data_IF_235304303794
#
_entry.id   IF_235304303794
#
_cell.length_a   1.000
_cell.length_b   1.000
_cell.length_c   1.000
_cell.angle_alpha   90.00
_cell.angle_beta   90.00
_cell.angle_gamma   90.00
#
_symmetry.space_group_name_H-M   'P 1'
#
loop_
_entity.id
_entity.type
_entity.pdbx_description
1 polymer ?
#
# COMPACT_ATOMS: atom_id res chain seq x y z
N UNK A 1 -37.97 -22.42 18.50
CA UNK A 1 -37.39 -20.91 19.30
C UNK A 1 -35.64 -21.22 19.52
N UNK A 2 -34.87 -20.48 18.91
CA UNK A 2 -33.53 -20.65 19.27
C UNK A 2 -33.40 -20.60 20.64
N UNK A 3 -32.42 -21.26 21.31
CA UNK A 3 -31.92 -20.67 22.27
C UNK A 3 -30.59 -19.55 22.60
N UNK A 4 -30.81 -19.05 23.66
CA UNK A 4 -29.30 -17.80 23.64
C UNK A 4 -27.79 -18.74 23.80
N UNK A 5 -28.29 -19.84 23.63
CA UNK A 5 -26.55 -20.61 23.70
C UNK A 5 -26.30 -20.36 22.75
N UNK A 6 -26.55 -20.18 21.40
CA UNK A 6 -26.10 -20.39 20.17
C UNK A 6 -25.40 -19.44 19.82
N UNK A 7 -24.14 -19.09 19.37
CA UNK A 7 -23.72 -18.15 19.33
C UNK A 7 -22.79 -18.39 17.92
N UNK A 8 -21.99 -17.65 17.14
CA UNK A 8 -21.57 -18.16 15.79
C UNK A 8 -21.08 -16.62 14.73
N UNK A 9 -20.46 -16.92 13.60
CA UNK A 9 -19.81 -16.13 12.75
C UNK A 9 -20.60 -15.96 11.66
N UNK A 10 -20.77 -15.18 10.75
CA UNK A 10 -21.01 -14.84 9.38
C UNK A 10 -20.54 -14.63 8.51
N UNK A 11 -19.74 -15.28 7.55
CA UNK A 11 -18.84 -14.45 6.70
C UNK A 11 -19.51 -13.69 5.71
N UNK A 12 -18.71 -12.61 5.54
CA UNK A 12 -19.62 -11.12 5.21
C UNK A 12 -19.76 -11.13 3.51
N UNK A 13 -19.45 -12.10 2.93
CA UNK A 13 -19.61 -12.78 1.70
C UNK A 13 -20.99 -13.35 1.62
N UNK A 14 -21.18 -14.13 2.42
CA UNK A 14 -22.65 -14.63 2.98
C UNK A 14 -24.00 -13.95 3.01
N UNK A 15 -23.45 -12.42 3.59
CA UNK A 15 -24.60 -11.37 4.33
C UNK A 15 -24.71 -10.35 2.89
N UNK A 16 -24.30 -10.76 1.53
CA UNK A 16 -24.49 -9.55 0.24
C UNK A 16 -25.97 -10.21 -0.33
N UNK A 17 -27.21 -9.35 -0.82
CA UNK A 17 -27.76 -9.91 -1.82
C UNK A 17 -27.64 -10.38 -3.19
N UNK A 18 -28.05 -11.43 -3.85
CA UNK A 18 -27.37 -11.86 -5.11
C UNK A 18 -27.75 -10.32 -6.23
N UNK A 19 -28.15 -9.45 -5.49
CA UNK A 19 -28.48 -8.33 -6.76
C UNK A 19 -27.85 -7.21 -7.18
N UNK A 20 -25.96 -7.58 -7.50
CA UNK A 20 -25.40 -7.29 -7.98
C UNK A 20 -24.63 -5.32 -7.48
N UNK A 21 -25.21 -5.27 -6.93
CA UNK A 21 -25.25 -3.87 -5.79
C UNK A 21 -24.01 -3.74 -5.37
N UNK A 22 -22.55 -3.65 -5.67
CA UNK A 22 -21.55 -3.54 -4.91
C UNK A 22 -21.47 -2.53 -3.48
N UNK A 23 -22.77 -2.31 -2.81
CA UNK A 23 -22.61 -1.57 -1.30
C UNK A 23 -21.84 -3.02 -0.47
N UNK A 24 -20.98 -1.99 0.53
CA UNK A 24 -20.52 -2.89 1.83
C UNK A 24 -21.59 -3.71 2.61
N UNK A 25 -22.03 -4.68 2.66
CA UNK A 25 -23.19 -5.14 3.74
C UNK A 25 -22.73 -4.58 5.11
N UNK A 26 -21.99 -4.46 5.45
CA UNK A 26 -21.70 -4.16 6.72
C UNK A 26 -22.23 -2.81 7.18
N UNK A 27 -22.28 -1.92 6.41
CA UNK A 27 -22.92 -0.79 6.26
C UNK A 27 -24.50 -1.22 6.30
N UNK A 28 -25.65 -1.98 6.16
CA UNK A 28 -26.82 -1.89 6.38
C UNK A 28 -27.12 -2.82 7.34
N UNK A 29 -26.13 -3.35 8.21
CA UNK A 29 -26.29 -4.70 9.72
C UNK A 29 -26.00 -3.66 10.68
N UNK A 30 -27.06 -3.16 11.52
CA UNK A 30 -27.04 -2.67 12.66
C UNK A 30 -27.06 -3.25 14.15
N UNK A 31 -26.55 -3.31 14.68
CA UNK A 31 -26.62 -4.64 16.27
C UNK A 31 -27.94 -4.43 16.22
N UNK A 32 -28.34 -5.66 16.63
CA UNK A 32 -30.29 -5.64 17.47
C UNK A 32 -30.95 -5.95 15.57
N UNK A 33 -30.15 -6.01 14.74
CA UNK A 33 -31.47 -6.68 13.65
C UNK A 33 -31.27 -7.91 13.11
N UNK A 34 -33.01 -8.38 13.40
CA UNK A 34 -33.17 -9.77 13.11
C UNK A 34 -33.03 -10.55 11.75
N UNK A 35 -32.48 -11.71 11.69
CA UNK A 35 -31.59 -11.97 10.28
C UNK A 35 -32.40 -13.31 9.98
N UNK A 36 -33.09 -13.58 9.10
CA UNK A 36 -32.89 -15.49 8.46
C UNK A 36 -31.62 -16.03 7.78
N UNK A 37 -31.04 -16.52 9.10
CA UNK A 37 -30.20 -17.48 8.73
C UNK A 37 -30.07 -19.45 8.74
N UNK A 38 -29.36 -20.17 7.69
CA UNK A 38 -29.31 -20.97 7.86
C UNK A 38 -27.67 -21.40 8.17
N UNK A 39 -27.64 -22.82 9.26
CA UNK A 39 -26.64 -23.05 9.62
C UNK A 39 -25.68 -23.98 8.46
N UNK A 40 -24.54 -23.39 8.54
CA UNK A 40 -23.68 -24.11 7.31
C UNK A 40 -22.42 -24.99 7.94
N UNK A 41 -21.97 -24.52 9.21
CA UNK A 41 -21.16 -25.44 9.42
C UNK A 41 -21.15 -25.51 10.92
N UNK A 42 -20.89 -26.72 11.76
CA UNK A 42 -20.63 -26.35 13.41
C UNK A 42 -18.77 -26.53 13.68
N UNK A 43 -18.53 -25.67 14.66
CA UNK A 43 -17.05 -26.06 15.40
C UNK A 43 -17.17 -26.59 16.38
N UNK A 44 -17.05 -27.83 16.57
CA UNK A 44 -17.34 -28.60 17.84
C UNK A 44 -16.35 -28.78 18.57
N UNK A 45 -15.38 -28.12 18.48
CA UNK A 45 -14.77 -27.59 19.21
C UNK A 45 -14.19 -26.31 20.35
N UNK A 46 -15.17 -25.02 19.25
CA UNK A 46 -15.49 -24.00 20.18
C UNK A 46 -16.84 -23.63 20.36
N UNK A 47 -17.72 -25.01 19.98
CA UNK A 47 -19.20 -24.42 19.78
C UNK A 47 -19.88 -23.29 19.10
N UNK A 48 -18.86 -22.90 18.54
CA UNK A 48 -19.50 -21.70 17.33
C UNK A 48 -20.16 -22.27 16.04
N UNK A 49 -21.23 -21.66 15.72
CA UNK A 49 -22.09 -22.17 13.99
C UNK A 49 -21.57 -21.34 12.86
N UNK A 50 -21.31 -21.44 11.99
CA UNK A 50 -21.44 -20.73 10.79
C UNK A 50 -22.29 -20.39 10.22
N UNK A 51 -23.02 -19.47 9.81
CA UNK A 51 -23.93 -18.79 9.41
C UNK A 51 -24.04 -18.64 8.17
N UNK A 52 -25.31 -18.82 7.39
CA UNK A 52 -25.26 -17.92 5.65
C UNK A 52 -26.91 -17.58 5.73
N UNK A 53 -26.53 -16.92 5.09
CA UNK A 53 -28.68 -16.32 4.85
C UNK A 53 -28.96 -17.38 3.46
N UNK A 54 -28.14 -17.95 2.40
CA UNK A 54 -28.83 -18.66 1.62
C UNK A 54 -28.78 -20.19 1.89
N UNK A 55 -29.01 -21.20 1.31
CA UNK A 55 -28.95 -22.50 1.23
C UNK A 55 -27.61 -22.82 0.64
N UNK A 56 -27.01 -24.42 1.36
CA UNK A 56 -25.76 -24.54 1.10
C UNK A 56 -25.95 -24.89 -0.49
N UNK A 57 -24.96 -24.34 -1.43
CA UNK A 57 -24.94 -25.10 -2.45
C UNK A 57 -23.51 -25.08 -2.70
N UNK A 58 -23.32 -26.50 -3.37
CA UNK A 58 -21.86 -26.67 -3.86
C UNK A 58 -21.59 -26.04 -4.81
N UNK A 59 -20.16 -24.90 -4.81
CA UNK A 59 -19.68 -24.32 -5.76
C UNK A 59 -19.03 -25.55 -6.76
N UNK A 60 -19.79 -25.21 -8.11
CA UNK A 60 -18.97 -26.12 -9.52
C UNK A 60 -18.32 -25.53 -10.23
N UNK A 61 -17.02 -26.52 -10.80
CA UNK A 61 -16.34 -25.99 -11.53
C UNK A 61 -16.51 -25.47 -12.64
N UNK A 62 -15.43 -24.49 -13.07
CA UNK A 62 -15.91 -23.25 -13.88
C UNK A 62 -17.15 -22.41 -13.71
N UNK A 63 -17.53 -22.65 -12.52
CA UNK A 63 -18.68 -21.58 -12.56
C UNK A 63 -18.09 -20.00 -11.85
N UNK A 64 -18.12 -18.62 -12.05
CA UNK A 64 -17.79 -17.30 -11.90
C UNK A 64 -18.60 -17.10 -10.53
N UNK A 65 -17.37 -16.73 -10.09
CA UNK A 65 -17.97 -16.24 -8.46
C UNK A 65 -17.44 -15.10 -8.23
N UNK A 66 -18.12 -14.34 -6.97
CA UNK A 66 -17.71 -12.97 -6.31
C UNK A 66 -17.10 -13.67 -5.29
N UNK A 67 -15.88 -13.38 -4.84
CA UNK A 67 -15.06 -13.29 -3.11
C UNK A 67 -15.13 -12.29 -2.86
N UNK A 68 -14.58 -12.34 -1.57
CA UNK A 68 -13.66 -11.28 -1.18
C UNK A 68 -12.65 -11.34 -0.66
N UNK A 69 -11.74 -10.51 -0.73
CA UNK A 69 -9.96 -10.89 -0.22
C UNK A 69 -10.03 -10.61 1.01
N UNK A 70 -9.62 -11.66 1.81
CA UNK A 70 -9.40 -11.63 3.04
C UNK A 70 -7.60 -11.30 3.63
N UNK A 71 -7.09 -12.03 2.78
CA UNK A 71 -5.53 -12.26 2.72
C UNK A 71 -4.56 -12.24 1.44
N UNK A 72 -3.70 -11.14 1.49
CA UNK A 72 -2.62 -11.66 0.34
C UNK A 72 -1.33 -12.30 0.55
N UNK A 73 -1.39 -13.09 0.01
CA UNK A 73 0.59 -13.93 0.45
C UNK A 73 1.18 -13.94 -0.48
N UNK A 74 2.35 -13.27 -0.56
CA UNK A 74 3.93 -13.02 -1.29
C UNK A 74 3.77 -14.13 -2.18
N UNK A 75 3.76 -15.26 -1.56
CA UNK A 75 4.36 -16.58 -2.04
C UNK A 75 3.64 -17.62 -3.26
N UNK A 76 2.01 -17.30 -2.08
CA UNK A 76 0.81 -18.14 -3.22
C UNK A 76 -0.35 -17.56 -3.70
N UNK A 77 0.09 -16.11 -3.70
CA UNK A 77 -0.85 -15.17 -4.52
C UNK A 77 -2.35 -14.70 -3.19
N UNK A 78 -3.70 -14.47 -4.12
CA UNK A 78 -4.65 -13.91 -3.20
C UNK A 78 -5.56 -14.88 -2.46
N UNK A 79 -5.46 -14.79 -1.30
CA UNK A 79 -6.66 -15.58 -0.19
C UNK A 79 -8.32 -14.61 -0.34
N UNK A 80 -9.38 -15.23 -0.86
CA UNK A 80 -10.57 -15.01 -1.25
C UNK A 80 -11.64 -16.33 -0.16
N UNK A 81 -12.69 -15.18 0.61
CA UNK A 81 -13.94 -16.11 0.96
C UNK A 81 -14.65 -16.11 -0.49
N UNK A 82 -14.75 -17.06 0.11
CA UNK A 82 -16.20 -17.48 -1.34
C UNK A 82 -17.57 -17.48 -0.65
N UNK A 83 -18.70 -17.44 -1.07
CA UNK A 83 -19.95 -18.00 -0.62
C UNK A 83 -19.93 -19.51 -0.01
N UNK A 84 -20.83 -19.79 1.16
CA UNK A 84 -21.03 -20.74 1.75
C UNK A 84 -19.89 -21.54 2.48
N UNK A 85 -19.43 -20.57 3.30
CA UNK A 85 -18.15 -20.83 3.74
C UNK A 85 -16.59 -21.46 2.95
N UNK A 86 -16.48 -21.00 1.87
CA UNK A 86 -15.99 -21.99 1.43
C UNK A 86 -14.46 -20.86 1.27
N UNK A 87 -13.23 -21.21 0.92
CA UNK A 87 -12.30 -20.91 0.98
C UNK A 87 -11.48 -20.80 -0.35
N UNK A 88 -11.11 -19.93 -1.03
CA UNK A 88 -10.26 -19.73 -2.24
C UNK A 88 -9.04 -19.35 -1.70
N UNK A 89 -8.17 -20.03 -3.68
CA UNK A 89 -6.95 -19.45 -3.20
C UNK A 89 -6.58 -18.99 -5.11
N UNK A 90 -6.32 -17.72 -5.32
CA UNK A 90 -5.51 -17.54 -6.64
C UNK A 90 -4.40 -17.37 -6.56
N UNK A 91 -3.46 -18.34 -7.42
CA UNK A 91 -2.74 -18.24 -7.39
C UNK A 91 -1.98 -17.46 -8.22
N UNK A 92 -0.45 -16.43 -8.07
CA UNK A 92 -0.14 -15.33 -8.66
C UNK A 92 -0.23 -14.95 -9.97
N UNK A 93 0.22 -16.83 -10.59
CA UNK A 93 0.32 -16.26 -11.97
C UNK A 93 -1.12 -16.64 -12.56
N UNK A 94 -1.97 -16.91 -12.16
CA UNK A 94 -3.43 -16.67 -12.56
C UNK A 94 -3.90 -15.11 -12.69
N UNK A 95 -3.68 -14.55 -11.62
CA UNK A 95 -4.07 -13.00 -11.47
C UNK A 95 -4.10 -12.08 -12.46
N UNK A 96 -3.31 -11.98 -13.71
CA UNK A 96 -2.92 -11.21 -14.65
C UNK A 96 -2.60 -12.04 -16.35
N UNK A 97 -3.18 -11.54 -17.15
CA UNK A 97 -2.92 -12.15 -18.72
C UNK A 97 -1.69 -11.88 -18.69
N UNK A 98 -1.17 -10.81 -18.29
CA UNK A 98 0.70 -10.70 -18.35
C UNK A 98 1.24 -10.29 -17.06
N UNK A 99 2.32 -10.92 -17.47
CA UNK A 99 3.40 -10.80 -16.08
C UNK A 99 3.87 -9.26 -15.52
N UNK A 100 3.21 -8.81 -14.84
CA UNK A 100 3.50 -7.43 -13.87
C UNK A 100 4.38 -7.18 -12.79
N UNK A 101 5.15 -6.91 -12.69
CA UNK A 101 5.99 -6.75 -11.39
C UNK A 101 5.03 -5.87 -10.31
N UNK A 102 4.53 -6.74 -8.99
CA UNK A 102 4.03 -6.53 -7.70
C UNK A 102 2.65 -6.83 -8.62
N UNK A 103 1.87 -7.74 -9.36
CA UNK A 103 0.64 -8.12 -9.63
C UNK A 103 -0.61 -8.21 -8.16
N UNK A 104 -0.20 -7.78 -6.36
CA UNK A 104 -0.88 -8.43 -5.60
C UNK A 104 -1.20 -6.68 -5.14
N UNK A 105 -0.51 -5.28 -5.87
CA UNK A 105 -0.78 -4.16 -5.35
C UNK A 105 -2.30 -3.53 -5.97
N UNK A 106 -2.70 -4.20 -7.10
CA UNK A 106 -3.81 -4.17 -7.71
C UNK A 106 -5.36 -4.86 -6.74
N UNK A 107 -4.79 -5.34 -6.03
CA UNK A 107 -5.99 -6.11 -4.97
C UNK A 107 -6.06 -5.78 -3.32
N UNK A 108 -6.55 -4.62 -3.60
CA UNK A 108 -6.71 -4.02 -2.00
C UNK A 108 -7.22 -4.93 -0.89
N UNK A 109 -6.83 -5.24 0.31
CA UNK A 109 -7.25 -6.33 1.25
C UNK A 109 -9.03 -5.92 1.49
N UNK A 110 -9.72 -6.93 1.73
CA UNK A 110 -11.39 -6.81 1.98
C UNK A 110 -12.29 -6.25 0.44
N UNK A 111 -11.60 -6.28 -0.30
CA UNK A 111 -12.55 -5.70 -1.42
C UNK A 111 -12.90 -7.42 -2.38
N UNK A 112 -13.70 -6.63 -3.01
CA UNK A 112 -14.59 -7.78 -3.90
C UNK A 112 -13.64 -8.29 -5.52
N UNK A 113 -13.86 -9.25 -5.72
CA UNK A 113 -13.29 -10.09 -6.86
C UNK A 113 -14.21 -10.95 -7.24
N UNK A 114 -14.22 -11.14 -8.94
CA UNK A 114 -15.25 -12.15 -9.41
C UNK A 114 -13.99 -12.54 -9.87
N UNK A 115 -13.68 -14.02 -9.68
CA UNK A 115 -12.70 -15.49 -10.12
C UNK A 115 -13.88 -16.58 -10.50
N UNK A 116 -12.96 -17.12 -11.44
CA UNK A 116 -13.52 -18.76 -11.99
C UNK A 116 -12.88 -19.40 -10.93
N UNK A 117 -13.47 -20.41 -10.81
CA UNK A 117 -13.35 -21.72 -10.15
C UNK A 117 -12.32 -23.06 -10.94
N UNK A 118 -11.33 -23.17 -10.52
CA UNK A 118 -10.39 -23.90 -11.53
C UNK A 118 -10.49 -25.10 -10.80
N UNK A 119 -10.13 -25.55 -9.96
CA UNK A 119 -10.32 -26.92 -9.33
C UNK A 119 -10.57 -26.80 -7.82
N UNK A 120 -11.12 -27.78 -7.49
CA UNK A 120 -11.76 -28.21 -6.15
C UNK A 120 -10.40 -28.79 -5.33
N UNK A 121 -9.47 -28.25 -4.52
CA UNK A 121 -8.60 -29.10 -3.34
C UNK A 121 -9.18 -29.43 -2.56
N UNK A 122 -9.94 -29.18 -1.60
CA UNK A 122 -10.67 -29.86 -0.50
C UNK A 122 -11.81 -29.72 -0.59
N UNK A 123 -12.83 -30.12 0.77
CA UNK A 123 -14.08 -29.92 0.35
C UNK A 123 -14.61 -28.50 0.72
N UNK A 124 -14.04 -27.94 1.22
CA UNK A 124 -13.84 -26.24 1.42
C UNK A 124 -12.94 -25.52 0.57
N UNK A 125 -12.01 -25.74 -0.35
CA UNK A 125 -11.06 -24.90 -0.72
C UNK A 125 -11.06 -24.86 -2.25
N UNK A 126 -10.68 -23.86 -2.81
CA UNK A 126 -11.06 -24.06 -4.29
C UNK A 126 -10.12 -23.23 -4.87
N UNK A 127 -8.84 -23.82 -5.76
CA UNK A 127 -8.18 -23.24 -6.49
C UNK A 127 -8.80 -21.82 -7.38
N UNK A 128 -8.59 -20.98 -7.81
CA UNK A 128 -9.25 -19.63 -8.34
C UNK A 128 -8.39 -19.19 -9.71
N UNK A 129 -8.88 -18.00 -10.10
CA UNK A 129 -8.33 -17.64 -11.97
C UNK A 129 -9.17 -16.83 -11.98
N UNK A 130 -8.53 -15.57 -12.08
CA UNK A 130 -8.89 -13.78 -12.18
C UNK A 130 -8.49 -13.69 -13.98
N UNK A 131 -7.38 -14.60 -14.37
CA UNK A 131 -7.29 -14.27 -15.75
C UNK A 131 -7.77 -15.18 -16.43
N UNK A 132 -8.86 -16.35 -16.17
CA UNK A 132 -9.57 -16.98 -16.94
C UNK A 132 -11.03 -16.71 -17.14
N UNK A 133 -11.38 -15.36 -16.56
CA UNK A 133 -12.35 -14.56 -16.99
C UNK A 133 -12.22 -13.85 -18.33
N UNK A 134 -11.48 -13.41 -18.50
CA UNK A 134 -11.24 -12.68 -20.28
C UNK A 134 -10.55 -13.36 -20.99
N UNK A 135 -10.03 -14.28 -21.26
CA UNK A 135 -9.52 -15.62 -22.06
C UNK A 135 -10.21 -16.71 -21.92
N UNK A 136 -10.69 -16.84 -23.33
CA UNK A 136 -11.46 -17.85 -24.03
C UNK A 136 -10.94 -18.99 -24.78
N UNK A 137 -9.19 -18.47 -24.91
CA UNK A 137 -8.60 -18.96 -25.36
C UNK A 137 -7.26 -20.14 -24.04
N UNK A 138 -7.51 -21.16 -23.39
CA UNK A 138 -6.88 -22.64 -23.21
C UNK A 138 -5.50 -22.34 -23.93
N UNK A 139 -4.28 -21.39 -24.03
CA UNK A 139 -3.05 -21.81 -24.71
C UNK A 139 -2.64 -21.09 -23.48
N UNK A 140 -1.11 -21.40 -23.13
CA UNK A 140 -0.46 -22.38 -23.56
C UNK A 140 0.11 -23.07 -22.23
N UNK A 141 0.33 -22.87 -21.01
CA UNK A 141 1.15 -23.56 -19.80
C UNK A 141 0.32 -24.11 -18.97
N UNK A 142 -0.79 -24.78 -18.88
CA UNK A 142 -1.53 -25.18 -17.92
C UNK A 142 -1.14 -27.02 -17.67
N UNK A 143 -0.05 -27.34 -18.66
CA UNK A 143 0.16 -28.93 -18.33
C UNK A 143 1.82 -28.71 -19.01
N UNK A 144 2.77 -29.00 -17.98
CA UNK A 144 4.02 -29.72 -18.45
C UNK A 144 4.79 -30.04 -19.91
N UNK A 145 3.47 -30.75 -20.54
CA UNK A 145 3.79 -31.06 -21.67
C UNK A 145 3.89 -29.83 -23.02
N UNK A 146 3.22 -28.69 -22.80
CA UNK A 146 3.27 -27.38 -23.73
C UNK A 146 4.46 -26.95 -23.39
N UNK A 147 5.80 -27.42 -22.92
CA UNK A 147 7.01 -27.06 -22.38
C UNK A 147 7.73 -26.84 -23.40
N UNK A 148 8.24 -25.89 -24.70
CA UNK A 148 9.01 -25.95 -25.51
C UNK A 148 10.33 -25.98 -24.87
N UNK A 149 11.38 -26.77 -25.01
CA UNK A 149 12.69 -26.43 -24.73
C UNK A 149 13.25 -25.55 -25.82
N UNK A 150 14.52 -24.85 -25.27
CA UNK A 150 14.93 -23.65 -25.60
C UNK A 150 14.15 -22.69 -25.91
N UNK A 151 12.49 -22.05 -25.34
CA UNK A 151 11.69 -21.30 -25.94
C UNK A 151 11.92 -19.98 -24.07
N UNK A 152 11.66 -19.05 -24.39
CA UNK A 152 12.21 -17.82 -23.77
C UNK A 152 10.61 -16.96 -22.66
N UNK A 153 10.81 -17.99 -21.22
CA UNK A 153 9.19 -17.75 -20.68
C UNK A 153 9.53 -16.45 -19.27
N UNK A 154 8.40 -16.08 -19.04
CA UNK A 154 8.35 -15.04 -17.73
C UNK A 154 7.82 -15.88 -16.77
N UNK A 155 8.70 -15.71 -15.65
CA UNK A 155 8.49 -16.18 -14.35
C UNK A 155 8.80 -15.30 -13.42
N UNK A 156 7.66 -15.67 -11.91
CA UNK A 156 8.43 -14.58 -10.74
C UNK A 156 9.06 -15.25 -10.15
N UNK A 157 10.02 -14.40 -9.23
CA UNK A 157 10.69 -15.06 -8.48
C UNK A 157 10.08 -15.21 -6.75
N UNK A 158 10.02 -16.70 -6.89
CA UNK A 158 9.67 -16.84 -5.44
C UNK A 158 10.36 -16.94 -4.36
N UNK A 159 11.66 -17.04 -4.49
CA UNK A 159 12.36 -17.18 -3.56
C UNK A 159 13.96 -17.22 -3.93
N UNK A 160 14.54 -16.28 -2.87
CA UNK A 160 16.01 -16.50 -3.20
C UNK A 160 16.80 -16.98 -1.91
N UNK A 161 17.67 -17.62 -2.53
CA UNK A 161 18.83 -18.58 -1.81
C UNK A 161 19.97 -18.40 -1.77
N UNK A 162 21.40 -18.56 -1.18
CA UNK A 162 22.48 -18.57 -2.04
C UNK A 162 22.93 -19.71 -2.68
N UNK A 163 22.13 -20.21 -2.67
CA UNK A 163 22.06 -22.08 -3.94
C UNK A 163 21.54 -21.95 -5.01
N UNK A 164 20.66 -21.15 -4.80
CA UNK A 164 19.39 -21.75 -5.50
C UNK A 164 18.25 -19.98 -5.70
N UNK A 165 18.13 -19.13 -7.07
CA UNK A 165 16.54 -18.81 -6.91
C UNK A 165 15.50 -19.99 -7.06
N UNK A 166 14.05 -19.72 -6.74
CA UNK A 166 13.05 -20.31 -7.06
C UNK A 166 12.49 -19.60 -7.74
N UNK A 167 12.05 -20.27 -8.90
CA UNK A 167 10.99 -19.09 -9.75
C UNK A 167 9.77 -20.25 -10.12
N UNK A 168 8.58 -19.22 -10.16
CA UNK A 168 7.51 -19.79 -10.66
C UNK A 168 6.76 -19.43 -12.24
N UNK A 169 6.55 -20.40 -12.79
CA UNK A 169 6.67 -20.21 -13.96
C UNK A 169 4.24 -20.14 -14.50
N UNK A 170 3.92 -21.34 -13.39
CA UNK A 170 2.53 -21.58 -13.30
C UNK A 170 2.12 -22.16 -12.34
N UNK A 171 0.90 -21.72 -11.86
CA UNK A 171 0.16 -23.17 -10.76
C UNK A 171 1.04 -23.66 -10.32
N UNK A 172 1.72 -24.97 -11.31
CA UNK A 172 1.89 -26.49 -11.56
C UNK A 172 3.47 -26.47 -11.85
N UNK A 173 4.05 -25.30 -12.32
CA UNK A 173 5.22 -25.51 -13.23
C UNK A 173 6.25 -24.65 -12.19
N UNK A 174 6.98 -24.91 -11.37
CA UNK A 174 8.28 -24.76 -10.65
C UNK A 174 9.79 -24.54 -11.10
N UNK A 175 10.58 -23.74 -11.10
CA UNK A 175 11.92 -23.55 -11.68
C UNK A 175 13.34 -23.36 -11.02
N UNK A 176 14.10 -23.94 -10.96
CA UNK A 176 15.27 -23.59 -9.87
C UNK A 176 16.22 -23.08 -10.63
N UNK A 177 17.13 -22.08 -10.26
CA UNK A 177 18.37 -21.22 -11.08
C UNK A 177 18.91 -21.42 -10.00
N UNK A 178 19.99 -22.58 -10.49
CA UNK A 178 21.99 -22.86 -9.47
C UNK A 178 22.32 -21.24 -9.68
N UNK A 179 23.14 -20.70 -8.53
CA UNK A 179 23.38 -19.23 -8.39
C UNK A 179 24.71 -19.51 -9.11
N UNK A 180 25.36 -20.57 -8.59
CA UNK A 180 26.68 -20.68 -9.60
C UNK A 180 26.86 -20.73 -11.24
N UNK A 181 25.92 -21.46 -11.59
CA UNK A 181 25.68 -21.08 -13.11
C UNK A 181 24.91 -19.96 -13.41
N UNK A 182 24.55 -19.23 -12.95
CA UNK A 182 24.24 -17.54 -13.48
C UNK A 182 25.45 -16.60 -13.26
N UNK A 183 26.28 -16.92 -11.69
CA UNK A 183 27.13 -15.98 -11.77
C UNK A 183 28.71 -16.28 -12.69
N UNK A 184 28.60 -17.58 -13.51
CA UNK A 184 29.81 -18.03 -14.20
C UNK A 184 29.28 -17.43 -15.41
N UNK A 185 28.17 -17.01 -15.61
CA UNK A 185 27.26 -16.41 -17.13
C UNK A 185 27.15 -14.92 -16.83
N UNK A 186 27.10 -14.21 -15.84
CA UNK A 186 26.48 -12.87 -15.71
C UNK A 186 27.59 -12.35 -15.19
N UNK A 187 28.52 -13.01 -13.81
CA UNK A 187 29.78 -11.61 -13.14
C UNK A 187 28.66 -11.56 -11.86
N UNK A 188 29.99 -10.76 -11.36
CA UNK A 188 29.19 -10.74 -9.55
C UNK A 188 28.30 -9.38 -9.98
N UNK A 189 27.59 -9.46 -8.90
CA UNK A 189 26.52 -8.39 -9.24
C UNK A 189 25.29 -8.33 -9.53
N UNK A 190 25.28 -9.73 -10.27
CA UNK A 190 23.92 -9.94 -11.33
C UNK A 190 22.34 -10.38 -10.73
N UNK A 191 22.61 -10.14 -9.13
CA UNK A 191 21.23 -10.16 -8.78
C UNK A 191 20.87 -9.12 -7.48
N UNK A 192 21.72 -7.74 -7.49
CA UNK A 192 21.56 -6.52 -7.14
C UNK A 192 20.27 -5.82 -7.50
N UNK A 193 19.38 -6.33 -8.44
CA UNK A 193 17.95 -5.90 -8.53
C UNK A 193 16.95 -7.20 -8.21
N UNK A 194 17.51 -8.13 -7.96
CA UNK A 194 16.05 -8.97 -8.15
C UNK A 194 15.75 -9.31 -6.26
N UNK A 195 14.39 -8.70 -6.54
CA UNK A 195 13.39 -9.03 -5.33
C UNK A 195 12.41 -10.09 -5.36
N UNK A 196 11.86 -10.93 -4.35
CA UNK A 196 10.28 -11.90 -4.40
C UNK A 196 9.62 -11.07 -5.42
N UNK A 197 9.55 -11.38 -6.07
CA UNK A 197 7.78 -11.24 -7.36
C UNK A 197 8.55 -10.70 -8.26
N UNK A 198 9.79 -10.13 -8.64
CA UNK A 198 9.93 -9.41 -9.62
C UNK A 198 9.61 -10.74 -10.52
N UNK A 199 9.43 -10.04 -12.19
CA UNK A 199 9.55 -10.62 -13.32
C UNK A 199 11.03 -10.99 -13.94
N UNK A 200 11.47 -11.84 -14.52
CA UNK A 200 12.34 -12.74 -15.19
C UNK A 200 11.95 -13.44 -16.40
N UNK A 201 12.84 -12.76 -17.77
CA UNK A 201 12.82 -13.80 -19.06
C UNK A 201 13.72 -15.35 -18.33
N UNK A 202 12.95 -16.35 -18.73
CA UNK A 202 14.30 -17.73 -18.42
C UNK A 202 13.65 -18.36 -19.61
N UNK A 203 14.83 -18.89 -19.74
CA UNK A 203 15.05 -20.12 -21.13
C UNK A 203 15.21 -21.83 -20.24
N UNK A 204 14.47 -22.92 -20.87
CA UNK A 204 14.49 -23.82 -20.01
C UNK A 204 15.73 -24.81 -20.40
N UNK A 205 16.28 -25.59 -19.93
CA UNK A 205 17.28 -26.31 -20.06
C UNK A 205 16.89 -27.59 -19.67
N UNK A 206 16.71 -28.19 -18.29
CA UNK A 206 16.48 -29.29 -18.51
C UNK A 206 15.19 -29.69 -17.37
N UNK A 207 14.23 -30.33 -17.69
CA UNK A 207 13.21 -30.94 -17.16
C UNK A 207 13.64 -32.15 -16.08
N UNK A 208 13.58 -31.45 -14.75
CA UNK A 208 13.87 -32.98 -13.82
C UNK A 208 12.73 -33.67 -13.18
N UNK A 209 11.72 -33.21 -13.67
CA UNK A 209 10.22 -33.83 -13.15
C UNK A 209 9.26 -33.41 -14.01
N UNK A 210 8.22 -33.74 -13.93
CA UNK A 210 6.69 -32.86 -14.31
C UNK A 210 7.11 -31.58 -13.89
N UNK A 211 6.51 -31.29 -12.62
CA UNK A 211 6.71 -29.87 -12.01
C UNK A 211 7.59 -29.31 -11.42
N UNK A 212 9.37 -29.82 -11.78
CA UNK A 212 10.21 -29.79 -11.35
C UNK A 212 11.23 -29.43 -12.67
N UNK A 213 11.68 -28.02 -13.13
CA UNK A 213 12.09 -27.81 -14.29
C UNK A 213 13.86 -26.93 -13.76
N UNK A 214 14.76 -27.48 -14.64
CA UNK A 214 15.79 -26.30 -14.22
C UNK A 214 16.12 -25.65 -15.60
N UNK A 215 16.42 -24.61 -15.21
CA UNK A 215 16.30 -23.28 -15.84
C UNK A 215 17.71 -22.38 -15.94
N UNK A 216 18.10 -22.44 -17.71
CA UNK A 216 18.87 -21.20 -17.62
C UNK A 216 18.63 -20.00 -17.65
N UNK A 217 19.19 -19.14 -17.02
CA UNK A 217 19.01 -17.14 -16.82
C UNK A 217 18.95 -16.71 -17.85
N UNK A 218 18.22 -16.23 -18.82
CA UNK A 218 18.58 -15.19 -19.78
C UNK A 218 17.97 -13.66 -19.22
N UNK A 219 18.67 -12.97 -18.84
CA UNK A 219 18.29 -12.19 -18.20
C UNK A 219 18.59 -10.74 -18.90
N UNK A 220 17.54 -10.42 -19.87
CA UNK A 220 17.13 -9.00 -20.40
C UNK A 220 16.11 -8.90 -19.43
N UNK A 221 16.89 -7.72 -18.53
CA UNK A 221 15.69 -7.16 -17.42
C UNK A 221 15.29 -6.20 -18.68
N UNK A 222 14.12 -5.99 -19.22
CA UNK A 222 13.44 -5.04 -19.97
C UNK A 222 13.05 -3.53 -18.70
N UNK A 223 14.36 -3.55 -18.33
CA UNK A 223 13.92 -1.60 -17.68
C UNK A 223 14.29 -0.45 -18.80
N UNK A 224 13.37 -0.67 -19.52
CA UNK A 224 13.13 0.11 -20.37
C UNK A 224 11.61 0.47 -22.03
N UNK A 225 10.96 0.71 -20.76
CA UNK A 225 9.60 1.10 -21.22
C UNK A 225 9.60 2.66 -20.42
N UNK A 226 9.81 3.67 -20.68
CA UNK A 226 9.00 4.94 -20.51
C UNK A 226 7.79 4.83 -21.17
N UNK A 227 6.95 5.50 -20.27
CA UNK A 227 5.39 5.23 -20.39
C UNK A 227 4.87 6.43 -21.18
N UNK A 228 5.25 6.09 -22.34
CA UNK A 228 4.71 7.41 -23.10
C UNK A 228 2.97 6.28 -23.53
N UNK A 229 1.91 7.32 -23.18
CA UNK A 229 0.69 7.19 -23.79
C UNK A 229 -0.51 6.05 -23.91
N UNK A 230 -0.88 5.79 -22.51
CA UNK A 230 -2.48 5.06 -22.98
C UNK A 230 -3.24 5.48 -22.08
N UNK A 231 -3.89 6.66 -22.58
CA UNK A 231 -5.10 7.42 -22.12
C UNK A 231 -6.01 6.59 -22.25
N UNK A 232 -6.86 5.86 -21.40
CA UNK A 232 -8.64 6.00 -21.42
C UNK A 232 -9.24 4.87 -20.17
N UNK A 233 -9.45 5.72 -18.86
CA UNK A 233 -10.94 5.42 -18.25
C UNK A 233 -10.74 4.29 -17.56
N UNK A 234 -10.38 3.93 -16.11
CA UNK A 234 -11.13 3.38 -15.47
C UNK A 234 -11.02 4.78 -13.98
N UNK A 235 -12.36 4.70 -13.45
CA UNK A 235 -12.84 5.65 -12.31
C UNK A 235 -12.56 5.11 -10.90
N UNK A 236 -12.06 6.25 -10.11
CA UNK A 236 -12.00 6.08 -8.68
C UNK A 236 -11.27 5.16 -7.97
N UNK A 237 -9.81 4.74 -7.82
CA UNK A 237 -9.31 4.16 -6.46
C UNK A 237 -8.04 5.08 -6.21
N UNK A 238 -8.06 6.63 -6.20
CA UNK A 238 -6.89 7.25 -6.39
C UNK A 238 -5.83 6.81 -5.00
N UNK A 239 -4.66 6.25 -5.12
CA UNK A 239 -3.75 5.82 -3.86
C UNK A 239 -3.48 7.84 -3.48
N UNK A 240 -3.06 8.16 -2.32
CA UNK A 240 -2.82 8.97 -1.97
C UNK A 240 -1.38 9.31 -2.57
N UNK A 241 -1.40 10.63 -2.97
CA UNK A 241 -0.79 11.58 -4.06
C UNK A 241 1.19 11.07 -3.15
N UNK A 242 2.33 9.93 -3.60
CA UNK A 242 3.19 10.28 -2.76
C UNK A 242 3.98 11.19 -3.55
N UNK A 243 4.23 12.40 -3.01
CA UNK A 243 5.33 13.52 -2.96
C UNK A 243 6.34 12.36 -2.20
N UNK A 244 7.62 12.63 -2.82
CA UNK A 244 8.92 12.05 -2.81
C UNK A 244 9.57 11.92 -1.51
N UNK A 245 10.15 10.76 -1.50
CA UNK A 245 10.86 9.90 0.01
C UNK A 245 11.31 11.48 1.37
N UNK A 246 10.11 11.38 1.26
CA UNK A 246 9.90 11.93 2.72
C UNK A 246 8.80 12.62 4.21
N UNK A 247 7.75 12.76 3.10
CA UNK A 247 6.53 13.19 3.37
C UNK A 247 4.82 12.51 3.14
N UNK A 248 4.85 11.46 4.24
CA UNK A 248 3.28 10.71 4.18
C UNK A 248 2.34 11.63 4.24
N UNK A 249 1.55 11.97 3.70
CA UNK A 249 0.27 12.96 3.71
C UNK A 249 -0.97 12.05 4.85
N UNK A 250 -0.77 10.64 5.44
CA UNK A 250 -1.72 9.79 5.66
C UNK A 250 -1.31 9.77 7.64
N UNK A 251 -0.18 9.94 7.49
CA UNK A 251 0.97 10.61 8.74
C UNK A 251 0.66 11.94 9.54
N UNK A 252 1.15 13.04 8.22
CA UNK A 252 1.79 14.08 8.75
C UNK A 252 2.89 13.69 9.45
N UNK A 253 3.83 12.89 9.30
CA UNK A 253 5.14 12.83 9.79
C UNK A 253 6.08 12.87 9.03
N UNK A 254 7.19 13.26 9.29
CA UNK A 254 8.55 12.98 8.61
C UNK A 254 9.00 11.97 8.99
N UNK A 255 9.19 10.86 7.48
CA UNK A 255 10.29 10.27 8.21
C UNK A 255 12.02 10.35 7.98
N UNK A 256 12.33 10.92 9.17
CA UNK A 256 13.64 10.98 9.38
C UNK A 256 14.24 9.90 9.35
N UNK A 257 15.10 9.63 8.46
CA UNK A 257 16.85 9.22 7.92
C UNK A 257 16.95 9.51 9.03
N UNK A 258 17.35 9.30 10.07
CA UNK A 258 17.97 9.25 11.44
C UNK A 258 19.17 7.80 10.95
N UNK A 259 19.89 8.56 10.51
CA UNK A 259 21.24 7.08 10.72
C UNK A 259 21.33 6.91 12.05
N UNK A 260 21.13 6.01 12.76
CA UNK A 260 21.29 5.29 14.02
C UNK A 260 22.75 5.24 14.47
N UNK A 261 23.15 6.36 15.45
CA UNK A 261 24.68 6.26 16.21
C UNK A 261 23.72 5.23 17.44
N UNK A 262 24.17 4.18 17.49
CA UNK A 262 24.02 3.04 18.66
C UNK A 262 24.91 3.42 19.75
N UNK A 263 23.93 4.42 20.48
CA UNK A 263 24.47 4.43 22.23
C UNK A 263 23.45 3.99 23.14
N UNK A 264 24.27 2.52 24.06
CA UNK A 264 23.58 1.71 25.51
C UNK A 264 24.26 2.93 26.30
N UNK A 265 23.44 2.68 26.65
CA UNK A 265 23.55 2.98 28.60
C UNK A 265 22.20 3.15 29.08
N UNK A 266 22.09 2.28 30.18
CA UNK A 266 21.57 2.24 31.24
C UNK A 266 20.09 2.54 31.89
N UNK A 267 19.56 2.12 32.48
CA UNK A 267 18.14 1.86 32.96
C UNK A 267 18.37 2.34 34.46
N UNK A 268 17.88 3.85 34.93
CA UNK A 268 17.63 4.06 36.15
C UNK A 268 15.98 4.59 36.40
N UNK A 269 15.30 4.40 37.63
CA UNK A 269 13.86 4.55 37.87
C UNK A 269 14.22 5.91 38.99
N UNK A 270 12.99 6.47 38.53
CA UNK A 270 12.88 7.44 39.89
C UNK A 270 11.30 8.26 39.83
N UNK A 271 10.84 7.90 40.45
CA UNK A 271 9.08 8.69 41.00
C UNK A 271 9.33 9.98 41.28
N UNK A 272 7.92 10.37 40.89
CA UNK A 272 7.31 11.28 41.74
C UNK A 272 7.05 12.64 41.25
N UNK A 273 6.43 14.37 41.13
CA UNK A 273 5.02 14.29 41.63
C UNK A 273 4.66 15.14 40.89
N UNK A 274 2.82 15.31 40.92
CA UNK A 274 1.56 15.72 41.09
C UNK A 274 1.72 16.98 40.38
N UNK A 275 0.58 17.64 39.99
CA UNK A 275 -0.95 17.93 39.85
C UNK A 275 -1.54 17.79 38.95
N UNK A 276 -2.85 17.71 38.21
CA UNK A 276 -3.91 17.84 37.66
C UNK A 276 -4.57 19.31 37.44
N UNK A 277 -5.57 19.88 36.94
CA UNK A 277 -6.34 19.36 35.72
C UNK A 277 -6.83 20.41 34.66
N UNK A 278 -6.92 20.10 33.57
CA UNK A 278 -8.94 20.23 33.33
C UNK A 278 -8.87 19.41 31.77
N UNK A 279 -9.38 18.26 31.65
CA UNK A 279 -10.26 17.35 30.60
C UNK A 279 -9.77 17.67 29.29
N UNK A 280 -8.69 17.25 29.04
CA UNK A 280 -8.62 16.36 27.43
C UNK A 280 -9.40 15.23 27.51
N UNK A 281 -9.75 14.73 26.26
CA UNK A 281 -9.90 13.91 26.06
C UNK A 281 -8.27 12.83 25.98
N UNK A 282 -8.77 11.31 26.80
CA UNK A 282 -8.06 10.84 26.98
C UNK A 282 -5.93 10.93 25.85
N UNK A 283 -5.16 11.41 26.41
CA UNK A 283 -4.14 11.39 25.50
C UNK A 283 -4.17 10.17 24.46
N UNK A 284 -4.28 8.94 25.17
CA UNK A 284 -4.25 7.64 24.42
C UNK A 284 -5.27 7.35 23.37
N UNK A 285 -6.54 7.95 23.53
CA UNK A 285 -7.73 7.91 22.49
C UNK A 285 -6.95 9.09 21.81
N UNK A 286 -6.59 10.40 21.53
CA UNK A 286 -5.91 11.25 20.21
C UNK A 286 -4.73 10.22 19.66
N UNK A 287 -3.97 9.70 20.05
CA UNK A 287 -2.90 8.84 19.82
C UNK A 287 -3.76 7.48 19.12
N UNK A 288 -4.75 7.24 19.68
CA UNK A 288 -5.66 6.04 18.81
C UNK A 288 -5.97 6.25 17.73
N UNK A 289 -6.52 8.02 17.33
CA UNK A 289 -7.01 8.15 15.89
C UNK A 289 -5.84 9.01 14.81
N UNK A 290 -4.67 9.26 16.31
CA UNK A 290 -3.83 9.67 15.30
C UNK A 290 -3.02 8.11 14.47
N UNK A 291 -2.60 6.94 15.54
CA UNK A 291 -2.09 6.32 14.97
C UNK A 291 -3.49 5.66 13.78
N UNK A 292 -4.32 5.47 13.96
CA UNK A 292 -5.42 4.76 12.71
C UNK A 292 -5.66 5.86 11.74
N UNK A 293 -5.43 6.78 11.63
CA UNK A 293 -5.33 7.76 10.56
C UNK A 293 -3.76 7.40 10.06
N UNK A 294 -2.80 7.43 10.44
CA UNK A 294 -1.48 6.73 10.11
C UNK A 294 -1.26 5.23 9.29
N UNK A 295 -1.88 4.38 9.94
CA UNK A 295 -1.98 3.01 10.01
C UNK A 295 -3.44 2.67 8.68
N UNK A 296 -3.67 3.70 7.64
CA UNK A 296 -5.11 3.76 7.06
C UNK A 296 -6.02 2.71 7.26
N UNK A 297 -6.11 2.53 8.85
CA UNK A 297 -7.31 1.61 9.09
C UNK A 297 -8.79 2.26 9.00
N UNK A 298 -8.64 3.22 9.04
CA UNK A 298 -9.82 4.34 8.97
C UNK A 298 -9.71 5.47 8.10
N UNK A 299 -10.17 5.67 7.26
CA UNK A 299 -10.32 6.75 6.25
C UNK A 299 -11.75 7.58 6.82
N UNK A 300 -11.92 9.07 7.15
CA UNK A 300 -13.10 9.71 7.30
C UNK A 300 -13.69 9.65 5.55
N UNK A 301 -15.03 9.15 5.34
CA UNK A 301 -15.30 9.42 4.15
C UNK A 301 -15.91 10.63 3.65
N UNK A 302 -16.63 11.09 5.00
CA UNK A 302 -17.74 12.50 4.94
C UNK A 302 -17.14 12.92 5.30
N UNK A 303 -17.55 14.89 5.01
CA UNK A 303 -17.11 15.71 5.36
C UNK A 303 -17.60 16.26 6.77
N UNK A 304 -18.95 15.67 7.23
CA UNK A 304 -19.44 15.60 8.97
C UNK A 304 -18.56 14.94 9.60
N UNK A 305 -17.62 14.23 9.45
CA UNK A 305 -16.43 13.31 9.79
C UNK A 305 -15.57 14.21 10.51
N UNK A 306 -15.05 14.73 8.85
CA UNK A 306 -13.94 15.83 9.37
C UNK A 306 -14.29 16.56 10.55
N UNK A 307 -15.43 17.61 10.31
CA UNK A 307 -15.61 18.51 11.02
C UNK A 307 -15.69 18.01 12.51
N UNK A 308 -16.77 16.79 12.73
CA UNK A 308 -16.69 16.19 14.10
C UNK A 308 -15.11 15.90 14.64
N UNK A 309 -13.95 15.79 13.67
CA UNK A 309 -12.88 15.36 14.50
C UNK A 309 -12.31 16.24 14.69
N UNK A 310 -12.55 17.62 14.08
CA UNK A 310 -11.84 18.91 14.55
C UNK A 310 -12.38 20.01 15.34
N UNK A 311 -13.90 19.20 15.99
CA UNK A 311 -13.83 19.71 17.00
C UNK A 311 -13.28 18.89 18.44
N UNK A 312 -12.87 18.19 18.08
CA UNK A 312 -12.68 16.78 19.35
C UNK A 312 -11.25 17.23 19.27
N UNK A 313 -10.41 17.21 18.49
CA UNK A 313 -9.47 17.77 18.23
C UNK A 313 -8.78 18.11 17.31
N UNK A 314 -8.82 20.13 17.50
CA UNK A 314 -8.18 21.43 16.90
C UNK A 314 -6.95 21.54 16.76
N UNK A 315 -5.98 20.85 17.40
CA UNK A 315 -5.00 21.19 17.43
C UNK A 315 -3.65 20.55 16.94
N UNK A 316 -4.28 19.02 16.45
CA UNK A 316 -3.61 17.93 15.46
C UNK A 316 -3.47 18.44 14.05
N UNK A 317 -2.30 18.79 14.16
CA UNK A 317 -2.07 18.57 12.20
C UNK A 317 -2.51 17.80 11.28
N UNK A 318 -2.42 16.35 11.67
CA UNK A 318 -2.93 14.96 10.99
C UNK A 318 -4.06 15.26 10.60
N UNK A 319 -5.32 15.56 11.60
CA UNK A 319 -6.63 15.83 11.22
C UNK A 319 -6.74 16.61 10.35
N UNK A 320 -6.11 18.16 10.35
CA UNK A 320 -6.22 19.03 9.36
C UNK A 320 -5.87 18.53 7.95
N UNK A 321 -4.17 17.96 7.74
CA UNK A 321 -4.10 17.32 6.45
C UNK A 321 -4.78 16.60 6.10
N UNK A 322 -5.05 15.55 6.63
CA UNK A 322 -6.19 15.04 6.45
C UNK A 322 -7.83 15.45 5.22
N UNK A 323 -7.84 16.10 6.30
CA UNK A 323 -8.90 16.84 5.70
C UNK A 323 -8.73 17.83 4.04
N UNK A 324 -7.42 18.57 4.37
CA UNK A 324 -6.71 19.17 3.14
C UNK A 324 -6.74 18.33 1.97
N UNK A 325 -6.25 16.69 2.73
CA UNK A 325 -5.68 15.58 1.21
C UNK A 325 -7.05 15.11 0.39
N UNK A 326 -8.51 15.30 1.37
CA UNK A 326 -10.07 14.72 1.16
C UNK A 326 -10.35 15.45 -0.24
N UNK A 327 -10.25 16.96 0.15
CA UNK A 327 -10.58 18.14 -0.98
C UNK A 327 -9.22 17.98 -2.21
N UNK A 328 -8.01 17.33 -2.24
CA UNK A 328 -6.88 17.19 -2.83
C UNK A 328 -7.35 15.88 -3.73
N UNK A 329 -8.03 14.75 -3.14
CA UNK A 329 -8.39 13.44 -3.93
C UNK A 329 -9.68 14.19 -4.99
N UNK A 330 -10.66 14.84 -4.55
CA UNK A 330 -11.59 15.30 -5.39
C UNK A 330 -10.83 16.95 -6.30
N UNK A 331 -9.90 17.22 -6.28
CA UNK A 331 -9.38 18.16 -7.36
C UNK A 331 -9.54 19.66 -6.75
N UNK A 332 -10.23 20.17 -5.46
CA UNK A 332 -10.95 21.30 -5.18
C UNK A 332 -9.79 21.84 -4.67
N UNK A 333 -9.02 22.30 -5.01
CA UNK A 333 -7.58 23.25 -4.62
C UNK A 333 -8.16 24.35 -3.58
N UNK A 334 -9.44 25.43 -3.89
CA UNK A 334 -9.77 26.09 -2.89
C UNK A 334 -9.79 25.75 -2.14
N UNK A 335 -11.12 24.54 -2.41
CA UNK A 335 -11.28 24.38 -0.74
C UNK A 335 -10.12 23.88 -0.13
N UNK A 336 -9.35 22.93 -0.46
CA UNK A 336 -8.19 22.49 0.65
C UNK A 336 -7.46 23.81 1.38
N UNK A 337 -6.99 24.87 0.15
CA UNK A 337 -6.77 26.22 1.19
C UNK A 337 -7.38 27.17 1.88
N UNK A 338 -8.99 26.98 1.95
CA UNK A 338 -9.37 27.56 2.91
C UNK A 338 -9.25 26.70 3.92
N UNK A 339 -9.52 25.28 4.07
CA UNK A 339 -9.21 24.36 4.91
C UNK A 339 -7.66 24.43 5.83
N UNK A 340 -6.72 24.75 4.81
CA UNK A 340 -5.79 25.10 5.36
C UNK A 340 -5.50 26.59 6.12
N UNK A 341 -5.66 27.64 6.01
CA UNK A 341 -6.18 28.56 6.63
C UNK A 341 -7.19 29.15 7.61
N UNK A 342 -8.01 27.78 7.91
CA UNK A 342 -8.91 27.74 8.82
C UNK A 342 -7.70 27.27 10.52
N UNK A 343 -6.94 25.93 9.51
CA UNK A 343 -6.23 24.82 10.25
C UNK A 343 -5.13 25.99 11.16
N UNK A 344 -4.66 26.82 10.41
CA UNK A 344 -3.67 28.21 10.90
C UNK A 344 -4.44 29.23 11.90
N UNK A 345 -5.28 29.15 11.88
CA UNK A 345 -6.28 29.80 12.73
C UNK A 345 -6.86 29.21 14.27
N UNK A 346 -6.63 28.08 13.74
CA UNK A 346 -7.51 26.72 15.05
C UNK A 346 -6.17 26.59 15.86
N UNK A 347 -5.01 25.86 15.24
CA UNK A 347 -4.10 25.29 15.83
C UNK A 347 -3.44 26.34 16.80
N UNK A 348 -3.68 26.12 18.46
CA UNK A 348 -2.65 27.05 19.45
C UNK A 348 -1.21 26.84 18.90
N UNK A 349 -1.05 28.02 18.75
CA UNK A 349 0.84 29.02 18.58
C UNK A 349 1.36 28.25 19.28
N UNK A 350 1.41 27.33 20.51
CA UNK A 350 2.05 26.42 21.37
C UNK A 350 2.13 25.29 20.92
N UNK A 351 1.85 24.79 19.68
CA UNK A 351 2.17 23.70 19.03
C UNK A 351 3.06 23.53 18.00
N UNK A 352 4.35 24.09 18.37
CA UNK A 352 5.30 24.26 17.06
C UNK A 352 5.75 23.10 16.27
N UNK A 353 5.59 21.97 16.78
CA UNK A 353 5.49 20.52 15.82
C UNK A 353 4.52 20.96 15.05
N UNK A 354 2.77 21.19 15.37
CA UNK A 354 1.68 20.55 14.74
C UNK A 354 1.80 21.77 13.37
N UNK A 355 1.92 22.88 13.81
CA UNK A 355 2.35 24.16 13.51
C UNK A 355 3.41 23.78 12.11
N UNK A 356 4.26 23.42 12.16
CA UNK A 356 5.55 23.17 11.30
C UNK A 356 5.03 22.05 10.65
N UNK A 357 3.99 21.36 10.56
CA UNK A 357 3.76 19.98 9.95
C UNK A 357 3.17 20.25 8.74
N UNK A 358 1.72 21.75 9.47
CA UNK A 358 0.94 22.01 8.83
C UNK A 358 1.35 23.02 7.48
N UNK A 359 2.33 23.80 7.98
CA UNK A 359 2.89 24.77 7.19
C UNK A 359 4.16 23.78 6.16
N UNK A 360 4.19 22.89 6.05
CA UNK A 360 5.19 21.97 5.34
C UNK A 360 3.99 21.36 4.34
N UNK A 361 2.35 21.12 4.43
CA UNK A 361 1.44 20.64 3.94
C UNK A 361 1.56 21.83 2.79
N UNK A 362 1.45 22.50 3.56
CA UNK A 362 0.44 23.99 2.09
C UNK A 362 1.58 24.16 1.60
N UNK A 363 2.81 24.13 1.86
CA UNK A 363 3.94 24.55 0.93
C UNK A 363 4.29 23.18 -0.32
N UNK A 364 3.55 21.87 0.38
CA UNK A 364 3.76 20.99 -0.66
C UNK A 364 2.48 20.87 -2.09
N UNK A 365 1.37 21.48 -1.12
CA UNK A 365 0.42 21.50 -2.17
C UNK A 365 0.23 22.80 -3.26
N UNK A 366 0.97 23.97 -3.06
CA UNK A 366 1.39 25.39 -3.59
C UNK A 366 2.53 24.53 -4.34
N UNK A 367 3.33 23.58 -3.95
CA UNK A 367 4.93 23.53 -5.25
C UNK A 367 4.52 22.52 -6.04
N UNK A 368 3.33 21.88 -5.62
CA UNK A 368 2.63 20.55 -6.58
C UNK A 368 1.68 21.83 -7.62
N UNK A 369 0.86 22.18 -7.05
CA UNK A 369 -0.56 22.39 -7.71
C UNK A 369 -0.49 23.83 -7.63
N UNK A 370 0.10 24.50 -6.94
CA UNK A 370 -0.30 26.35 -7.10
C UNK A 370 0.68 27.20 -8.40
N UNK A 371 1.02 28.28 -8.41
CA UNK A 371 1.95 29.47 -8.98
C UNK A 371 3.25 29.38 -8.27
N UNK A 372 3.58 29.86 -9.00
CA UNK A 372 5.44 30.22 -8.38
C UNK A 372 5.42 31.62 -7.31
N UNK A 373 4.47 32.22 -7.40
CA UNK A 373 3.91 33.23 -7.03
C UNK A 373 3.25 33.08 -5.85
N UNK A 374 2.19 32.02 -5.86
CA UNK A 374 1.69 31.47 -4.25
C UNK A 374 2.58 30.35 -3.50
N UNK A 375 3.23 30.00 -4.24
CA UNK A 375 4.36 29.33 -3.04
C UNK A 375 5.27 30.18 -2.71
N UNK A 376 5.87 31.51 -3.27
CA UNK A 376 6.87 32.19 -2.75
C UNK A 376 5.98 33.26 -1.51
N UNK A 377 4.68 33.57 -1.58
CA UNK A 377 3.96 34.15 -0.42
C UNK A 377 3.84 32.90 0.49
N UNK A 378 3.49 31.82 0.42
CA UNK A 378 3.24 30.82 1.47
C UNK A 378 4.70 30.23 1.92
N UNK A 379 5.89 30.19 1.48
CA UNK A 379 7.64 30.23 1.66
C UNK A 379 7.56 31.23 3.10
N UNK A 380 7.82 32.40 2.05
CA UNK A 380 7.61 33.35 3.03
C UNK A 380 7.32 33.46 4.58
N UNK A 381 5.61 33.89 4.31
CA UNK A 381 4.71 33.44 5.51
C UNK A 381 5.08 32.28 5.98
N UNK A 382 5.69 31.13 6.11
CA UNK A 382 6.22 30.22 6.57
C UNK A 382 7.43 30.01 7.65
N UNK A 383 8.76 31.21 6.90
CA UNK A 383 9.35 31.43 7.53
C UNK A 383 9.12 32.32 8.55
N UNK A 384 8.36 32.90 8.76
CA UNK A 384 7.99 33.75 9.65
C UNK A 384 7.45 33.68 10.80
N UNK A 385 6.70 32.14 10.50
CA UNK A 385 6.16 31.51 11.85
C UNK A 385 6.68 30.64 11.92
N UNK A 386 7.76 29.94 11.30
CA UNK A 386 8.31 28.39 11.99
C UNK A 386 10.08 28.80 11.36
N UNK A 387 11.16 27.77 12.38
CA UNK A 387 12.48 27.70 12.29
C UNK A 387 12.87 27.55 10.19
N UNK A 388 13.28 28.93 10.35
CA UNK A 388 13.58 29.25 8.57
C UNK A 388 14.45 28.45 8.36
N UNK A 389 15.51 27.78 8.90
CA UNK A 389 16.39 26.61 8.69
C UNK A 389 15.26 25.49 8.20
N UNK A 390 14.31 25.03 8.76
CA UNK A 390 13.72 23.83 8.69
C UNK A 390 13.13 24.06 7.31
N UNK A 391 12.27 25.08 7.07
CA UNK A 391 11.33 25.66 6.15
C UNK A 391 12.31 25.45 4.63
N UNK A 392 13.57 25.94 4.70
CA UNK A 392 14.25 26.36 3.69
C UNK A 392 14.91 24.54 3.36
N UNK A 393 15.20 24.05 4.46
CA UNK A 393 15.80 22.74 4.13
C UNK A 393 14.55 22.13 3.33
N UNK A 394 13.26 21.82 3.90
CA UNK A 394 12.23 21.42 3.21
C UNK A 394 11.95 21.25 1.78
N UNK A 395 11.94 22.94 1.63
CA UNK A 395 11.59 23.14 0.56
C UNK A 395 12.45 22.63 -0.37
N UNK A 396 13.99 22.91 -0.22
CA UNK A 396 15.04 22.22 -1.05
C UNK A 396 15.05 20.69 -1.54
N UNK A 397 14.53 19.87 -0.61
CA UNK A 397 14.02 18.63 -0.33
C UNK A 397 13.15 18.27 -1.58
N UNK A 398 12.17 18.74 -1.38
CA UNK A 398 11.04 19.09 -2.17
C UNK A 398 11.19 18.98 -3.43
N UNK A 399 11.95 20.43 -4.02
CA UNK A 399 12.15 20.11 -5.33
C UNK A 399 13.04 19.39 -5.53
N UNK A 400 14.12 18.97 -4.70
CA UNK A 400 14.94 17.61 -5.23
C UNK A 400 14.23 16.22 -5.68
N UNK A 401 13.07 16.26 -5.10
CA UNK A 401 11.97 14.83 -4.87
C UNK A 401 11.17 14.90 -5.98
N UNK A 402 10.66 16.18 -6.36
CA UNK A 402 10.33 16.30 -7.81
C UNK A 402 10.80 16.71 -9.15
N UNK A 403 12.76 16.51 -9.11
CA UNK A 403 13.51 16.69 -9.82
C UNK A 403 13.12 18.04 -10.52
N UNK A 404 12.79 18.90 -9.97
CA UNK A 404 13.07 20.19 -10.45
C UNK A 404 14.41 20.96 -10.03
N UNK A 405 15.16 20.49 -10.57
CA UNK A 405 16.75 20.34 -10.45
C UNK A 405 17.57 21.88 -10.34
N UNK A 406 17.29 22.62 -11.09
CA UNK A 406 17.38 24.01 -11.41
C UNK A 406 17.04 25.01 -10.33
N UNK A 407 15.75 24.69 -9.81
CA UNK A 407 14.97 25.41 -8.61
C UNK A 407 15.48 24.44 -7.64
N UNK A 408 15.84 23.66 -7.51
CA UNK A 408 16.89 22.72 -6.30
C UNK A 408 18.17 23.52 -5.62
N UNK A 409 18.99 23.71 -7.04
CA UNK A 409 19.81 24.33 -7.25
C UNK A 409 19.76 25.47 -6.48
N UNK A 410 19.12 26.52 -6.72
CA UNK A 410 18.80 27.87 -6.59
C UNK A 410 18.66 27.99 -5.29
N UNK A 411 17.73 27.31 -5.02
CA UNK A 411 17.38 27.00 -3.23
C UNK A 411 18.84 26.58 -2.69
N UNK A 412 19.43 25.76 -2.82
CA UNK A 412 20.60 25.15 -1.96
C UNK A 412 21.50 26.48 -2.28
N UNK A 413 21.73 27.02 -2.98
CA UNK A 413 22.92 28.42 -3.24
C UNK A 413 22.31 29.72 -2.41
N UNK A 414 21.17 30.11 -1.96
CA UNK A 414 20.15 30.56 -1.48
C UNK A 414 20.68 30.27 0.04
N UNK A 415 20.68 28.81 0.26
CA UNK A 415 20.31 28.03 1.83
C UNK A 415 22.15 28.05 2.18
N UNK A 416 23.40 27.83 1.51
CA UNK A 416 24.60 28.08 1.44
C UNK A 416 25.20 29.80 2.11
N UNK A 417 24.52 30.57 1.43
CA UNK A 417 24.81 32.14 1.19
C UNK A 417 24.31 32.30 2.83
N UNK A 418 22.51 31.97 3.14
CA UNK A 418 22.17 32.17 4.47
C UNK A 418 22.63 31.73 5.55
N UNK A 419 22.95 30.54 5.56
CA UNK A 419 23.91 29.77 6.10
C UNK A 419 25.31 28.91 6.19
N UNK A 420 26.08 29.94 5.64
CA UNK A 420 27.72 30.02 5.25
C UNK A 420 28.78 29.11 6.39
N UNK A 421 27.76 29.55 8.02
CA UNK A 421 28.59 28.33 9.13
C UNK A 421 28.21 26.98 9.29
N UNK A 422 27.22 27.05 8.67
CA UNK A 422 26.51 25.40 8.63
C UNK A 422 26.75 24.31 8.06
N UNK A 423 28.15 23.36 8.76
CA UNK A 423 28.56 22.21 8.11
C UNK A 423 27.80 21.69 7.13
N UNK A 424 26.48 21.85 7.45
CA UNK A 424 25.33 20.46 7.29
C UNK A 424 24.98 21.44 5.95
N UNK A 425 24.68 22.69 5.74
CA UNK A 425 24.69 23.16 4.08
C UNK A 425 25.37 23.17 3.08
N UNK A 426 26.35 23.04 3.21
CA UNK A 426 27.71 22.52 2.29
C UNK A 426 27.30 20.63 2.07
N UNK A 427 27.07 19.85 2.57
CA UNK A 427 26.58 18.73 2.66
C UNK A 427 25.65 18.17 2.14
N UNK A 428 24.45 19.34 2.41
CA UNK A 428 23.10 19.15 1.38
C UNK A 428 23.43 19.57 0.02
N UNK A 429 24.39 20.86 -0.30
CA UNK A 429 24.61 20.82 -1.68
C UNK A 429 25.43 19.73 -2.38
N UNK A 430 26.64 19.57 -1.71
CA UNK A 430 27.60 18.19 -2.13
C UNK A 430 26.86 17.48 -2.58
N UNK A 431 25.61 16.74 -1.20
CA UNK A 431 24.85 15.40 -1.93
C UNK A 431 24.15 15.97 -3.35
N UNK A 432 23.39 17.10 -3.65
CA UNK A 432 22.53 17.50 -4.47
C UNK A 432 23.72 16.74 -5.75
N UNK A 433 24.95 17.44 -5.73
CA UNK A 433 25.95 17.79 -6.83
C UNK A 433 25.86 16.18 -7.29
N UNK A 434 26.51 15.39 -5.90
CA UNK A 434 26.30 14.05 -6.43
C UNK A 434 25.41 13.32 -6.53
N UNK A 435 24.66 13.82 -6.40
CA UNK A 435 23.14 13.03 -7.41
C UNK A 435 23.06 13.19 -8.75
N UNK A 436 23.97 14.01 -9.06
CA UNK A 436 23.52 15.07 -10.51
C UNK A 436 24.91 14.31 -11.62
N UNK A 437 25.97 13.74 -10.57
CA UNK A 437 26.75 13.52 -11.35
C UNK A 437 27.81 14.84 -11.61
N UNK A 438 27.95 16.02 -10.97
CA UNK A 438 28.70 17.35 -11.39
C UNK A 438 29.58 17.46 -10.54
N UNK A 439 30.22 16.42 -10.03
CA UNK A 439 31.84 17.03 -8.72
C UNK A 439 32.43 17.04 -9.19
#
# INVERSE_FOLDING_TARGET
>A
EVTSSIKGFINIIDLKPFDGLLHDPLERFIPGTALSLTIVAIDTKSQLYTFSRTQTKSLDIEQTVTGRIYKTDPKLGLCVDLPYSNIGLVHITNICTTFKNRPLDDFPLYSYVTCKILRKVEKNKYSLGIKQLHCEETSQLTSSKNVLPDHVYQAYITKISQKYLSLCLSETISCKIVVKKALSKFGPGWNRNLRPLSVVSVQLDKIINEQKILVFPVLQSFDNFRDENVTTQSLINVAPLKVGSGFDWNSGQFVESCSKEVKIYHIQSDEKSNEKPQKSLCEQEIRAIETRLASNEWVPTSLEDFDRLIVTSPNSSIVWIGYMSFYLQSMELDKARKIAERALKSISFREDKEVFNLWVAIINIECIYGTPESLDDVYSRARNFCNKKKINKHLIELHQSLNHDENAEKECLLFLKFYSQSKKAYIMYGKFLALKNRF
#
